data_IF_488457444964
#
_entry.id   IF_488457444964
#
_cell.length_a   1.000
_cell.length_b   1.000
_cell.length_c   1.000
_cell.angle_alpha   90.00
_cell.angle_beta   90.00
_cell.angle_gamma   90.00
#
_symmetry.space_group_name_H-M   'P 1'
#
loop_
_entity.id
_entity.type
_entity.pdbx_description
1 polymer ?
#
# COMPACT_ATOMS: atom_id res chain seq x y z
N UNK A 1 -68.33 62.34 -30.70
CA UNK A 1 -67.21 62.36 -31.86
C UNK A 1 -67.00 61.33 -32.54
N UNK A 2 -66.81 60.75 -33.37
CA UNK A 2 -65.99 59.79 -33.94
C UNK A 2 -64.48 59.61 -34.05
N UNK A 3 -64.22 58.03 -33.90
CA UNK A 3 -63.31 57.90 -35.10
C UNK A 3 -63.34 56.51 -35.25
N UNK A 4 -63.21 56.07 -36.88
CA UNK A 4 -63.48 54.88 -37.36
C UNK A 4 -61.99 54.47 -36.67
N UNK A 5 -62.09 52.88 -37.01
CA UNK A 5 -61.54 51.40 -37.07
C UNK A 5 -61.57 50.98 -38.35
N UNK A 6 -60.60 50.44 -38.88
CA UNK A 6 -60.41 49.72 -39.63
C UNK A 6 -59.67 48.45 -40.31
N UNK A 7 -59.85 47.05 -40.11
CA UNK A 7 -59.21 45.97 -39.75
C UNK A 7 -58.38 45.67 -40.99
N UNK A 8 -57.03 45.41 -40.45
CA UNK A 8 -55.98 45.12 -41.30
C UNK A 8 -56.06 43.45 -41.04
N UNK A 9 -55.92 42.90 -42.36
CA UNK A 9 -55.61 41.34 -42.58
C UNK A 9 -54.88 41.17 -42.33
N UNK A 10 -54.30 40.26 -41.43
CA UNK A 10 -52.56 39.49 -41.14
C UNK A 10 -52.70 37.95 -41.69
N UNK A 11 -51.65 38.22 -42.42
CA UNK A 11 -51.08 37.26 -43.29
C UNK A 11 -50.81 36.32 -42.40
N UNK A 12 -51.35 34.62 -41.86
CA UNK A 12 -50.94 33.60 -41.53
C UNK A 12 -49.57 33.06 -41.90
N UNK A 13 -48.24 33.52 -41.67
CA UNK A 13 -47.40 32.34 -41.97
C UNK A 13 -46.80 31.22 -40.89
N UNK A 14 -47.27 30.30 -41.80
CA UNK A 14 -46.97 28.83 -41.46
C UNK A 14 -45.33 28.53 -41.35
N UNK A 15 -45.20 28.82 -39.76
CA UNK A 15 -42.96 28.17 -39.72
C UNK A 15 -43.42 26.76 -39.27
N UNK A 16 -42.85 25.85 -40.23
CA UNK A 16 -42.85 24.41 -39.85
C UNK A 16 -41.28 24.41 -39.12
N UNK A 17 -41.68 23.81 -37.86
CA UNK A 17 -40.90 23.42 -36.89
C UNK A 17 -40.32 22.10 -37.24
N UNK A 18 -39.33 22.20 -37.95
CA UNK A 18 -38.20 20.98 -38.00
C UNK A 18 -37.88 20.52 -36.46
N UNK A 19 -38.38 20.04 -35.98
CA UNK A 19 -37.94 18.97 -34.67
C UNK A 19 -36.31 18.00 -35.16
N UNK A 20 -35.10 18.62 -34.99
CA UNK A 20 -34.48 17.36 -34.95
C UNK A 20 -34.12 16.93 -33.54
N UNK A 21 -34.25 15.52 -33.91
CA UNK A 21 -33.92 14.55 -32.93
C UNK A 21 -33.06 14.19 -32.71
N UNK A 22 -32.07 15.34 -31.69
CA UNK A 22 -30.71 15.10 -31.31
C UNK A 22 -30.84 13.75 -30.58
N UNK A 23 -30.30 12.46 -30.90
CA UNK A 23 -29.70 11.57 -30.09
C UNK A 23 -28.79 11.84 -29.71
N UNK A 24 -28.51 12.05 -29.06
CA UNK A 24 -27.50 11.58 -27.50
C UNK A 24 -27.44 10.49 -26.99
N UNK A 25 -26.56 9.93 -27.84
CA UNK A 25 -26.16 8.84 -27.47
C UNK A 25 -25.40 8.95 -26.09
N UNK A 26 -25.30 8.13 -24.91
CA UNK A 26 -24.62 8.57 -23.97
C UNK A 26 -22.87 7.97 -24.01
N UNK A 27 -22.33 9.09 -23.81
CA UNK A 27 -21.25 9.05 -24.16
C UNK A 27 -20.91 7.64 -22.79
N UNK A 28 -20.21 6.52 -23.63
CA UNK A 28 -19.40 5.31 -22.92
C UNK A 28 -18.30 6.15 -21.83
N UNK A 29 -18.17 6.44 -20.76
CA UNK A 29 -17.10 7.00 -20.20
C UNK A 29 -16.10 5.75 -20.44
N UNK A 30 -14.56 6.07 -20.86
CA UNK A 30 -13.72 5.65 -21.40
C UNK A 30 -13.40 4.71 -20.48
N UNK A 31 -13.62 3.16 -20.61
CA UNK A 31 -12.86 1.96 -18.95
C UNK A 31 -11.41 1.94 -19.26
N UNK A 32 -11.11 2.44 -20.31
CA UNK A 32 -9.19 2.66 -20.42
C UNK A 32 -8.99 3.51 -19.68
N UNK A 33 -9.25 4.70 -18.98
CA UNK A 33 -8.64 5.92 -18.30
C UNK A 33 -8.33 5.49 -17.22
N UNK A 34 -9.53 5.13 -16.77
CA UNK A 34 -9.18 4.12 -15.17
C UNK A 34 -8.28 2.68 -15.17
N UNK A 35 -8.02 1.90 -16.28
CA UNK A 35 -7.25 1.14 -16.69
C UNK A 35 -5.75 1.56 -16.48
N UNK A 36 -5.21 2.82 -17.50
CA UNK A 36 -4.03 3.10 -17.19
C UNK A 36 -3.92 4.15 -16.38
N UNK A 37 -4.80 5.22 -15.87
CA UNK A 37 -4.66 5.58 -13.98
C UNK A 37 -3.85 4.38 -13.18
N UNK A 38 -4.85 3.49 -13.11
CA UNK A 38 -4.22 2.27 -11.88
C UNK A 38 -2.98 1.87 -12.09
N UNK A 39 -2.47 2.04 -13.95
CA UNK A 39 -0.96 1.21 -13.76
C UNK A 39 0.05 1.99 -13.90
N UNK A 40 -0.06 2.87 -13.53
CA UNK A 40 0.68 4.33 -13.73
C UNK A 40 1.14 4.54 -12.08
N UNK A 41 0.10 4.57 -11.40
CA UNK A 41 0.20 5.07 -10.12
C UNK A 41 1.10 3.47 -9.32
N UNK A 42 0.63 2.38 -9.68
CA UNK A 42 1.53 0.99 -9.46
C UNK A 42 2.52 0.96 -9.68
N UNK A 43 3.12 1.55 -10.97
CA UNK A 43 4.68 1.80 -11.59
C UNK A 43 5.21 2.92 -10.65
N UNK A 44 4.27 4.42 -10.18
CA UNK A 44 5.07 5.07 -9.46
C UNK A 44 5.65 4.70 -8.33
N UNK A 45 4.96 3.86 -8.09
CA UNK A 45 4.56 2.81 -6.11
C UNK A 45 5.78 1.69 -6.34
N UNK A 46 5.98 1.45 -7.27
CA UNK A 46 6.94 0.12 -7.42
C UNK A 46 8.68 1.11 -7.41
N UNK A 47 8.70 2.11 -8.27
CA UNK A 47 10.01 2.91 -8.81
C UNK A 47 10.27 3.29 -7.03
N UNK A 48 9.38 4.24 -6.72
CA UNK A 48 9.49 4.52 -4.91
C UNK A 48 9.83 3.32 -4.16
N UNK A 49 9.04 2.34 -3.84
CA UNK A 49 9.53 1.31 -3.34
C UNK A 49 11.25 0.99 -3.53
N UNK A 50 11.11 0.97 -4.93
CA UNK A 50 13.33 0.56 -4.55
C UNK A 50 13.88 1.83 -4.16
N UNK A 51 13.33 3.19 -4.36
CA UNK A 51 14.03 3.95 -4.15
C UNK A 51 14.58 4.44 -2.54
N UNK A 52 13.35 3.70 -2.01
CA UNK A 52 13.44 3.49 -0.49
C UNK A 52 13.62 2.50 0.84
N UNK A 53 14.10 1.69 -0.24
CA UNK A 53 14.70 0.00 0.20
C UNK A 53 15.81 0.81 1.15
N UNK A 54 16.29 0.74 2.34
CA UNK A 54 17.23 0.71 3.33
C UNK A 54 18.70 -0.21 3.18
N UNK A 55 17.90 -1.27 2.32
CA UNK A 55 19.54 -2.18 2.56
C UNK A 55 18.78 -2.55 0.99
N UNK A 56 20.58 -2.97 0.66
CA UNK A 56 19.99 -4.22 -1.01
C UNK A 56 19.33 -5.21 -0.80
N UNK A 57 18.77 -5.23 -2.11
CA UNK A 57 17.82 -6.46 -2.36
C UNK A 57 18.22 -7.48 -3.57
N UNK A 58 18.36 -8.62 -2.76
CA UNK A 58 18.11 -9.82 -3.76
C UNK A 58 17.00 -10.07 -4.88
N UNK A 59 17.17 -9.84 -5.94
CA UNK A 59 15.72 -9.67 -7.12
C UNK A 59 16.21 -11.18 -7.89
N UNK A 60 17.38 -12.18 -7.46
CA UNK A 60 16.84 -13.27 -8.10
C UNK A 60 15.98 -14.21 -7.76
N UNK A 61 14.73 -14.51 -9.23
CA UNK A 61 14.03 -15.70 -9.36
C UNK A 61 12.70 -14.93 -8.20
N UNK A 62 12.24 -13.90 -8.10
CA UNK A 62 11.64 -12.55 -7.61
C UNK A 62 11.05 -12.09 -8.33
N UNK A 63 9.56 -11.42 -8.46
CA UNK A 63 8.89 -10.40 -9.21
C UNK A 63 9.10 -9.94 -8.68
N UNK A 64 10.03 -8.59 -9.71
CA UNK A 64 10.85 -7.44 -9.35
C UNK A 64 8.72 -6.50 -8.83
N UNK A 65 8.16 -6.53 -9.79
CA UNK A 65 7.22 -5.54 -9.63
C UNK A 65 6.25 -6.07 -7.69
N UNK A 66 6.02 -7.19 -7.70
CA UNK A 66 6.47 -7.45 -6.03
C UNK A 66 6.95 -7.12 -5.05
N UNK A 67 8.24 -7.35 -5.37
CA UNK A 67 9.48 -6.46 -4.68
C UNK A 67 9.36 -5.35 -4.05
N UNK A 68 9.30 -3.88 -5.36
CA UNK A 68 8.92 -2.74 -5.11
C UNK A 68 7.86 -2.31 -4.88
N UNK A 69 6.82 -3.04 -4.81
CA UNK A 69 5.55 -2.26 -4.08
C UNK A 69 5.46 -2.97 -2.82
N UNK A 70 6.14 -4.24 -2.59
CA UNK A 70 6.53 -4.27 -0.67
C UNK A 70 7.39 -3.60 -0.19
N UNK A 71 7.98 -3.28 -0.77
CA UNK A 71 8.77 -1.89 -0.53
C UNK A 71 8.43 -0.72 -0.07
N UNK A 72 7.78 -0.34 -1.21
CA UNK A 72 6.92 1.41 -1.12
C UNK A 72 5.79 0.97 0.59
N UNK A 73 4.93 -0.40 0.58
CA UNK A 73 4.33 -1.19 1.25
C UNK A 73 4.84 -0.68 2.97
N UNK A 74 5.93 -1.39 2.83
CA UNK A 74 7.37 -2.01 4.33
C UNK A 74 7.43 -0.24 4.56
N UNK A 75 7.88 0.69 4.17
CA UNK A 75 9.02 1.24 4.03
C UNK A 75 8.37 2.69 4.45
N UNK A 76 6.64 2.64 3.46
CA UNK A 76 6.55 4.39 3.29
C UNK A 76 4.77 4.31 4.02
N UNK A 77 4.41 3.05 4.09
CA UNK A 77 3.08 3.56 4.36
C UNK A 77 2.76 2.40 5.70
N UNK A 78 3.17 1.14 5.89
CA UNK A 78 3.11 0.37 6.74
C UNK A 78 3.57 0.45 8.05
N UNK A 79 4.92 1.51 7.93
CA UNK A 79 5.38 1.73 9.39
C UNK A 79 6.02 0.52 9.83
N UNK A 80 6.75 -0.27 9.53
CA UNK A 80 6.85 -1.65 9.64
C UNK A 80 8.65 -1.65 10.71
N UNK A 81 9.14 -0.71 9.81
CA UNK A 81 10.51 -0.53 10.77
C UNK A 81 10.34 0.56 12.47
N UNK A 82 9.54 0.64 12.17
CA UNK A 82 9.36 2.06 13.49
C UNK A 82 9.00 0.32 14.95
N UNK A 83 8.59 -0.96 14.60
CA UNK A 83 8.35 -1.97 15.33
C UNK A 83 9.61 -2.72 15.32
N UNK A 84 9.84 -3.20 13.81
CA UNK A 84 10.53 -4.57 13.89
C UNK A 84 12.39 -3.84 13.75
N UNK A 85 12.65 -2.84 14.16
CA UNK A 85 13.91 -2.58 13.65
C UNK A 85 14.25 -2.22 15.36
N UNK A 86 15.26 -2.27 15.65
CA UNK A 86 15.95 -1.85 17.23
C UNK A 86 17.04 -1.40 17.15
N UNK A 87 17.65 -0.30 18.14
CA UNK A 87 17.17 1.01 17.85
C UNK A 87 16.66 1.20 15.92
N UNK A 88 15.25 1.71 15.66
CA UNK A 88 14.69 2.24 14.33
C UNK A 88 15.83 2.79 13.37
N UNK A 89 16.12 3.77 13.92
CA UNK A 89 17.10 4.98 13.31
C UNK A 89 18.83 4.56 13.64
N UNK A 90 19.81 4.80 12.80
CA UNK A 90 20.74 5.03 13.21
C UNK A 90 21.44 6.43 14.13
N UNK A 91 22.47 6.13 14.61
CA UNK A 91 23.13 7.47 15.18
C UNK A 91 23.24 8.86 14.74
N UNK A 92 22.42 9.70 15.37
CA UNK A 92 22.20 10.92 14.35
C UNK A 92 20.93 10.74 12.94
N UNK A 93 20.25 9.89 13.16
CA UNK A 93 19.49 9.77 12.04
C UNK A 93 17.81 9.80 12.32
N UNK A 94 17.72 10.28 13.56
CA UNK A 94 16.08 9.96 14.37
C UNK A 94 15.35 11.58 13.94
N UNK A 95 14.21 11.67 12.89
CA UNK A 95 13.31 12.61 12.36
C UNK A 95 13.24 12.84 13.64
N UNK A 96 12.14 12.16 14.25
CA UNK A 96 11.93 12.62 16.18
C UNK A 96 12.58 13.37 16.61
N UNK A 97 13.78 13.08 16.59
CA UNK A 97 14.54 14.57 17.32
C UNK A 97 14.80 15.95 15.63
N UNK A 98 14.18 15.69 14.76
CA UNK A 98 14.50 16.65 13.86
C UNK A 98 15.97 16.51 12.69
N UNK A 99 16.18 15.36 13.22
CA UNK A 99 17.55 14.67 12.54
C UNK A 99 17.21 14.39 10.82
N UNK A 100 17.92 14.16 9.66
CA UNK A 100 17.77 13.77 8.72
C UNK A 100 17.72 12.32 9.16
N UNK A 101 16.44 11.79 8.39
CA UNK A 101 16.10 10.42 8.87
C UNK A 101 17.35 9.26 8.07
N UNK A 102 17.81 8.30 9.07
CA UNK A 102 18.53 7.31 8.31
C UNK A 102 18.48 6.17 9.26
N UNK A 103 17.72 5.38 8.45
CA UNK A 103 17.33 4.04 9.06
C UNK A 103 18.45 2.83 9.47
N UNK A 104 18.40 2.23 10.50
CA UNK A 104 19.23 1.17 11.02
C UNK A 104 19.38 0.41 10.10
N UNK A 105 20.05 0.29 8.93
CA UNK A 105 20.48 -0.76 7.92
C UNK A 105 20.47 -1.91 8.69
N UNK A 106 22.06 -2.07 9.63
CA UNK A 106 22.57 -3.42 10.32
C UNK A 106 21.06 -4.30 11.07
N UNK A 107 20.70 -3.55 11.64
CA UNK A 107 19.65 -4.36 12.24
C UNK A 107 17.74 -3.97 11.66
N UNK A 108 17.91 -3.65 10.36
CA UNK A 108 16.45 -3.44 9.58
C UNK A 108 15.76 -4.80 9.73
N UNK A 109 14.52 -4.69 10.09
CA UNK A 109 13.34 -5.65 10.41
C UNK A 109 14.04 -6.84 11.30
N UNK A 110 15.14 -7.06 12.14
CA UNK A 110 15.19 -8.20 13.01
C UNK A 110 14.96 -8.11 14.31
N UNK A 111 13.55 -7.59 14.33
CA UNK A 111 13.05 -7.30 15.79
C UNK A 111 13.93 -6.85 17.19
N UNK A 112 13.25 -7.19 18.20
CA UNK A 112 14.34 -6.55 19.58
C UNK A 112 13.15 -5.30 19.83
N UNK A 113 12.36 -5.13 19.59
CA UNK A 113 11.57 -3.80 19.67
C UNK A 113 10.82 -3.79 21.13
N UNK A 114 10.70 -3.77 22.55
CA UNK A 114 10.21 -4.32 23.28
C UNK A 114 8.58 -3.21 23.58
N UNK A 115 7.62 -4.09 23.59
CA UNK A 115 6.11 -3.46 24.44
C UNK A 115 5.85 -4.44 25.54
N UNK A 116 6.30 -3.81 26.72
CA UNK A 116 6.14 -4.50 27.65
C UNK A 116 6.80 -5.79 27.96
N UNK A 117 5.59 -7.05 27.81
CA UNK A 117 6.08 -7.98 28.21
C UNK A 117 6.56 -8.74 26.54
N UNK A 118 5.95 -7.93 25.50
CA UNK A 118 5.73 -7.90 24.29
C UNK A 118 7.10 -8.02 23.45
N UNK A 119 8.20 -8.83 22.78
CA UNK A 119 9.40 -8.21 21.94
C UNK A 119 8.73 -8.23 20.28
N UNK A 120 9.21 -7.08 19.58
CA UNK A 120 8.79 -7.87 18.55
C UNK A 120 10.04 -8.84 17.24
N UNK A 121 8.98 -9.57 16.97
CA UNK A 121 9.79 -10.83 16.06
C UNK A 121 10.60 -10.07 15.01
N UNK A 122 12.07 -10.78 14.41
CA UNK A 122 12.53 -10.83 13.10
C UNK A 122 11.61 -11.02 11.76
N UNK A 123 11.45 -10.46 11.15
CA UNK A 123 10.72 -10.71 9.88
C UNK A 123 11.50 -11.05 8.47
N UNK A 124 13.20 -10.47 8.89
CA UNK A 124 13.94 -11.19 7.87
C UNK A 124 13.56 -12.78 7.64
N UNK A 125 14.48 -13.22 6.34
CA UNK A 125 14.01 -14.61 5.70
C UNK A 125 14.97 -15.38 6.33
N UNK A 126 14.20 -16.38 7.18
CA UNK A 126 15.54 -17.89 7.26
C UNK A 126 16.52 -18.42 6.21
N UNK A 127 16.92 -19.79 6.86
CA UNK A 127 17.72 -20.34 5.71
C UNK A 127 16.73 -20.72 4.53
N UNK A 128 15.44 -21.17 5.12
CA UNK A 128 14.54 -21.65 3.76
C UNK A 128 14.36 -20.45 2.80
N UNK A 129 14.84 -18.91 2.97
CA UNK A 129 14.12 -17.84 2.34
C UNK A 129 12.73 -17.42 3.01
N UNK A 130 11.95 -18.09 3.84
CA UNK A 130 10.93 -17.76 4.56
C UNK A 130 10.86 -16.48 5.55
N UNK A 131 9.95 -14.95 5.00
CA UNK A 131 10.23 -14.13 6.42
C UNK A 131 9.36 -14.96 7.76
N UNK A 132 10.06 -14.30 8.94
CA UNK A 132 9.86 -14.47 9.63
C UNK A 132 9.23 -16.01 10.04
N UNK A 133 10.48 -16.65 9.05
CA UNK A 133 10.25 -18.17 9.35
C UNK A 133 9.29 -19.06 9.18
N UNK A 134 7.80 -18.27 8.19
CA UNK A 134 6.47 -18.29 7.75
C UNK A 134 6.17 -18.50 5.97
N UNK A 135 5.78 -19.67 6.09
CA UNK A 135 4.98 -19.68 4.11
C UNK A 135 4.34 -18.82 4.22
N UNK A 136 3.64 -18.18 3.13
CA UNK A 136 3.31 -17.20 2.81
C UNK A 136 1.74 -17.39 2.98
N UNK A 137 1.51 -18.05 3.28
CA UNK A 137 0.08 -18.69 3.82
C UNK A 137 -0.28 -19.07 5.27
N UNK A 138 0.84 -19.03 6.07
CA UNK A 138 0.79 -18.75 7.34
C UNK A 138 0.84 -17.27 7.82
N UNK A 139 2.01 -16.46 6.91
CA UNK A 139 1.84 -15.27 7.16
C UNK A 139 0.75 -14.28 6.47
N UNK A 140 0.42 -14.55 5.62
CA UNK A 140 -1.66 -13.96 5.52
C UNK A 140 -2.26 -14.23 6.34
N UNK A 141 -2.72 -15.57 6.75
CA UNK A 141 -3.50 -15.78 8.26
C UNK A 141 -2.95 -15.35 9.13
N UNK A 142 -1.96 -14.84 9.82
CA UNK A 142 -1.33 -14.05 11.13
C UNK A 142 -1.90 -12.50 10.59
N UNK A 143 -1.91 -11.75 9.38
CA UNK A 143 -2.05 -10.77 9.33
C UNK A 143 -3.84 -10.59 9.25
N UNK A 144 -4.08 -11.61 8.71
CA UNK A 144 -5.73 -11.72 8.19
C UNK A 144 -6.68 -11.78 9.98
N UNK A 145 -6.40 -12.56 10.37
CA UNK A 145 -6.78 -13.10 11.84
C UNK A 145 -5.61 -12.79 12.99
N UNK A 146 -4.66 -12.40 13.24
CA UNK A 146 -3.86 -11.80 14.28
C UNK A 146 -3.46 -13.01 14.79
N UNK A 147 -3.87 -14.63 14.62
CA UNK A 147 -3.59 -15.60 14.99
C UNK A 147 -1.63 -15.56 14.74
N UNK A 148 -0.92 -15.89 16.40
CA UNK A 148 0.32 -16.02 16.68
C UNK A 148 0.34 -17.81 16.09
N UNK A 149 1.52 -17.92 15.15
CA UNK A 149 1.56 -19.37 14.53
C UNK A 149 2.57 -19.89 15.40
N UNK A 150 3.42 -19.30 15.79
CA UNK A 150 4.29 -19.82 17.13
C UNK A 150 3.56 -20.05 18.85
N UNK A 151 2.75 -19.32 19.09
CA UNK A 151 2.17 -18.62 19.97
C UNK A 151 1.07 -20.29 20.31
N UNK A 152 0.64 -20.20 21.70
CA UNK A 152 -0.42 -21.51 21.99
C UNK A 152 -2.00 -21.43 21.36
N UNK A 153 -2.21 -22.38 20.60
CA UNK A 153 -3.23 -22.52 19.79
C UNK A 153 -4.53 -21.35 20.46
N UNK A 154 -4.83 -20.32 19.30
CA UNK A 154 -5.79 -19.24 19.76
C UNK A 154 -4.89 -17.99 20.17
N UNK A 155 -3.42 -17.71 20.49
CA UNK A 155 -2.99 -17.03 21.03
C UNK A 155 -3.33 -15.61 19.64
N UNK A 156 -4.15 -14.48 20.18
CA UNK A 156 -3.57 -13.49 19.28
C UNK A 156 -2.68 -12.16 19.37
N UNK A 157 -1.87 -12.09 18.28
CA UNK A 157 -0.86 -10.95 18.98
C UNK A 157 -1.45 -9.54 19.29
N UNK A 158 -0.84 -8.96 20.78
CA UNK A 158 -1.46 -8.37 21.00
C UNK A 158 -0.84 -6.59 20.66
N UNK A 159 0.13 -6.77 20.00
CA UNK A 159 0.62 -4.45 19.81
C UNK A 159 0.71 -4.69 18.05
N UNK A 160 1.26 -5.68 17.23
CA UNK A 160 1.15 -5.77 15.84
C UNK A 160 -0.26 -5.23 15.52
N UNK A 161 -0.73 -4.16 14.63
CA UNK A 161 -2.20 -3.55 14.45
C UNK A 161 -2.46 -4.84 13.27
N UNK A 162 -2.55 -5.94 12.95
CA UNK A 162 -3.18 -6.75 12.05
C UNK A 162 -4.56 -6.31 12.08
N UNK A 163 -5.75 -6.35 12.52
CA UNK A 163 -6.81 -5.41 12.34
C UNK A 163 -6.82 -4.32 11.31
N UNK A 164 -5.57 -3.25 11.57
CA UNK A 164 -5.89 -3.17 9.77
C UNK A 164 -4.60 -3.65 8.83
N UNK A 165 -3.83 -4.01 8.90
CA UNK A 165 -3.05 -4.84 7.88
C UNK A 165 -3.87 -6.18 7.42
N UNK A 166 -4.65 -6.87 7.64
CA UNK A 166 -5.51 -7.80 7.94
C UNK A 166 -6.76 -6.99 6.71
N UNK A 167 -6.52 -5.76 6.26
CA UNK A 167 -7.83 -5.06 5.27
C UNK A 167 -7.31 -4.72 3.95
N UNK A 168 -5.65 -5.26 4.21
CA UNK A 168 -5.10 -5.30 2.48
C UNK A 168 -5.30 -5.85 1.43
N UNK A 169 -4.85 -5.66 0.33
CA UNK A 169 -5.45 -6.65 -0.35
C UNK A 169 -4.27 -7.89 -0.64
N UNK A 170 -4.92 -8.81 -1.32
CA UNK A 170 -4.26 -10.25 -1.63
C UNK A 170 -2.45 -10.40 -1.89
N UNK A 171 -3.27 -8.77 -3.09
CA UNK A 171 -1.89 -8.89 -3.70
C UNK A 171 -0.55 -8.06 -3.18
N UNK A 172 -1.50 -7.00 -2.09
CA UNK A 172 -0.45 -6.29 -0.94
C UNK A 172 0.52 -7.01 -0.15
N UNK A 173 -0.69 -7.97 0.25
CA UNK A 173 0.06 -8.56 1.33
C UNK A 173 1.10 -9.90 0.55
N UNK A 174 0.99 -9.95 -0.34
CA UNK A 174 2.26 -10.88 -1.02
C UNK A 174 3.28 -10.29 -1.71
N UNK A 175 2.89 -8.70 -2.40
CA UNK A 175 4.05 -8.01 -2.29
C UNK A 175 4.79 -7.68 -0.82
N UNK A 176 4.46 -7.82 0.11
CA UNK A 176 4.70 -7.71 1.32
C UNK A 176 6.01 -8.29 1.54
N UNK A 177 5.18 -9.91 1.42
CA UNK A 177 6.11 -11.14 1.47
C UNK A 177 7.09 -11.33 0.35
N UNK A 178 6.93 -11.25 -0.82
CA UNK A 178 8.34 -10.78 -1.84
C UNK A 178 8.72 -9.82 -1.08
N UNK A 179 9.02 -8.78 -0.98
CA UNK A 179 10.01 -7.55 -0.27
C UNK A 179 10.87 -8.81 1.09
N UNK A 180 10.18 -9.11 2.20
CA UNK A 180 10.42 -9.14 2.90
C UNK A 180 11.75 -10.63 2.86
N UNK A 181 10.98 -11.28 1.56
CA UNK A 181 11.84 -12.61 0.71
C UNK A 181 13.30 -12.28 0.40
N UNK A 182 13.60 -10.97 -0.25
CA UNK A 182 14.47 -9.88 -0.46
C UNK A 182 15.49 -9.18 -0.10
N UNK A 183 15.00 -9.16 1.00
CA UNK A 183 16.02 -8.45 2.41
C UNK A 183 17.00 -9.89 2.54
N UNK A 184 18.25 -9.02 2.99
CA UNK A 184 19.07 -10.13 3.42
C UNK A 184 18.64 -11.16 4.95
N UNK A 185 18.87 -11.71 5.19
CA UNK A 185 19.08 -12.71 6.03
C UNK A 185 19.48 -12.14 7.15
N UNK A 186 19.00 -12.29 8.61
CA UNK A 186 20.04 -11.45 9.61
C UNK A 186 19.37 -12.14 10.49
N UNK A 187 20.34 -12.75 11.88
CA UNK A 187 19.82 -13.04 12.93
C UNK A 187 18.99 -12.49 14.18
N UNK A 188 18.25 -12.61 14.80
CA UNK A 188 17.62 -11.90 15.80
C UNK A 188 18.64 -10.79 16.16
N UNK A 189 17.62 -9.29 16.76
CA UNK A 189 18.93 -8.90 17.03
C UNK A 189 18.95 -8.83 18.64
N UNK A 190 20.18 -8.65 18.58
CA UNK A 190 21.01 -9.02 20.04
C UNK A 190 20.81 -8.37 21.39
N UNK A 191 20.39 -6.96 20.57
CA UNK A 191 19.86 -5.96 22.09
C UNK A 191 18.23 -5.66 21.75
N UNK A 192 17.71 -6.84 22.34
CA UNK A 192 16.24 -5.98 22.67
C UNK A 192 16.01 -4.49 23.26
N UNK A 193 15.19 -4.10 23.26
CA UNK A 193 14.85 -3.09 24.34
C UNK A 193 13.62 -2.14 23.91
N UNK A 194 13.45 -0.92 24.90
CA UNK A 194 12.29 -0.25 24.63
C UNK A 194 12.55 0.66 23.17
#
# INVERSE_FOLDING_TARGET
MGSHWKPRLAWLAAVAIISTLSSTSPLHADDRGDRQRGHGDNESEIERGFAIAPVPLDLTGKNRALVGLGSYIVNGQGGCNDCHTHPSYAPGGDPFLGQPEKINSEQYLTGGRAFGPFVSRNLTPDHAGKPAGLTFDEFRTTLRTGQDPEGPRGELLQVMPWPVYGKMTDNDLKAIYEFLRAIPSRPDNPNPGP
#
